data_IF_900623628829
#
_entry.id   IF_900623628829
#
_cell.length_a   1.000
_cell.length_b   1.000
_cell.length_c   1.000
_cell.angle_alpha   90.00
_cell.angle_beta   90.00
_cell.angle_gamma   90.00
#
_symmetry.space_group_name_H-M   'P 1'
#
loop_
_entity.id
_entity.type
_entity.pdbx_description
1 polymer ?
#
# COMPACT_ATOMS: atom_id res chain seq x y z
N UNK A 1 -7.09 38.14 -8.58
CA UNK A 1 -6.19 37.46 -8.88
C UNK A 1 -6.07 36.35 -7.82
N UNK A 2 -6.77 35.38 -7.94
CA UNK A 2 -6.96 34.06 -6.91
C UNK A 2 -5.88 33.07 -7.23
N UNK A 3 -4.83 33.16 -6.26
CA UNK A 3 -3.32 31.69 -6.20
C UNK A 3 -4.53 30.49 -5.67
N UNK A 4 -4.58 29.95 -6.73
CA UNK A 4 -5.06 28.44 -6.56
C UNK A 4 -3.84 27.58 -6.08
N UNK A 5 -3.75 27.77 -4.51
CA UNK A 5 -2.95 26.02 -3.77
C UNK A 5 -3.33 24.73 -4.85
N UNK A 6 -2.25 25.10 -5.27
CA UNK A 6 -1.97 23.29 -6.26
C UNK A 6 -1.27 22.45 -5.25
N UNK A 7 -2.05 21.18 -4.87
CA UNK A 7 -1.82 20.81 -4.03
C UNK A 7 -0.71 19.69 -4.76
N UNK A 8 0.78 19.80 -3.80
CA UNK A 8 1.61 19.39 -4.48
C UNK A 8 1.20 17.75 -4.33
N UNK A 9 0.88 16.99 -4.95
CA UNK A 9 0.55 15.81 -5.02
C UNK A 9 1.65 14.78 -5.89
N UNK A 10 3.09 14.57 -4.44
CA UNK A 10 3.79 13.78 -4.26
C UNK A 10 2.99 12.43 -4.52
N UNK A 11 2.18 12.12 -5.53
CA UNK A 11 1.59 10.62 -6.11
C UNK A 11 3.23 10.14 -6.12
N UNK A 12 3.73 9.49 -5.48
CA UNK A 12 5.22 8.27 -5.89
C UNK A 12 4.97 7.83 -6.66
N UNK A 13 4.88 8.41 -8.20
CA UNK A 13 4.39 7.20 -9.51
C UNK A 13 5.65 6.14 -9.68
N UNK A 14 5.19 4.69 -9.21
CA UNK A 14 6.53 3.61 -9.26
C UNK A 14 5.87 3.42 -11.19
N UNK A 15 6.99 3.22 -11.58
CA UNK A 15 6.74 3.23 -13.34
C UNK A 15 6.01 1.98 -13.22
N UNK A 16 4.87 1.73 -13.69
CA UNK A 16 4.55 0.35 -14.05
C UNK A 16 3.62 -0.34 -13.55
N UNK A 17 3.11 -0.11 -11.85
CA UNK A 17 2.15 -0.84 -11.51
C UNK A 17 0.70 0.17 -10.78
N UNK A 18 -0.27 0.19 -11.27
CA UNK A 18 -1.44 0.76 -11.04
C UNK A 18 -2.03 -0.06 -9.78
N UNK A 19 -1.85 1.17 -8.60
CA UNK A 19 -2.77 0.59 -7.88
C UNK A 19 -4.26 -0.03 -8.00
N UNK A 20 -4.28 -0.92 -6.76
CA UNK A 20 -6.14 -1.13 -6.72
C UNK A 20 -7.18 0.25 -6.85
N UNK A 21 -8.18 -0.84 -7.84
CA UNK A 21 -9.55 0.47 -7.98
C UNK A 21 -9.87 0.80 -6.31
N UNK A 22 -10.37 1.85 -5.72
CA UNK A 22 -10.95 2.31 -4.37
C UNK A 22 -12.24 0.60 -4.45
N UNK A 23 -12.86 0.45 -5.40
CA UNK A 23 -13.91 -0.60 -5.14
C UNK A 23 -13.73 -1.57 -4.31
N UNK A 24 -12.50 -2.20 -5.32
CA UNK A 24 -11.73 -2.83 -5.02
C UNK A 24 -11.08 -3.02 -3.46
N UNK A 25 -10.32 -1.98 -3.03
CA UNK A 25 -10.03 -1.39 -1.77
C UNK A 25 -11.03 -1.24 -0.56
N UNK A 26 -12.27 -0.96 -0.86
CA UNK A 26 -13.37 -1.30 -0.33
C UNK A 26 -13.83 -2.52 0.12
N UNK A 27 -13.32 -3.86 -0.55
CA UNK A 27 -13.45 -5.23 -0.48
C UNK A 27 -12.37 -5.76 0.42
N UNK A 28 -11.52 -5.08 0.73
CA UNK A 28 -10.39 -5.76 1.62
C UNK A 28 -10.84 -5.89 2.79
N UNK A 29 -10.20 -7.34 2.63
CA UNK A 29 -11.25 -7.76 4.39
C UNK A 29 -9.89 -8.48 5.31
N UNK A 30 -10.12 -8.35 6.82
CA UNK A 30 -9.05 -9.37 7.48
C UNK A 30 -8.36 -10.31 7.18
N UNK A 31 -7.40 -10.58 6.98
CA UNK A 31 -6.89 -11.93 6.57
C UNK A 31 -6.35 -12.20 5.17
N UNK A 32 -6.81 -10.99 4.48
CA UNK A 32 -6.78 -11.11 2.88
C UNK A 32 -4.90 -10.64 3.19
N UNK A 33 -4.72 -11.27 1.47
CA UNK A 33 -3.20 -10.45 1.11
C UNK A 33 -3.54 -9.48 0.41
N UNK A 34 -2.25 -8.87 0.67
CA UNK A 34 -1.97 -7.59 -0.57
C UNK A 34 -0.94 -7.70 -0.89
N UNK A 35 -0.80 -7.56 -2.41
CA UNK A 35 0.82 -7.31 -2.68
C UNK A 35 0.69 -5.79 -2.58
N UNK A 36 2.19 -5.02 -2.43
CA UNK A 36 2.08 -3.49 -1.88
C UNK A 36 3.54 -3.01 -2.32
N UNK A 37 3.76 -1.58 -3.13
CA UNK A 37 4.91 -1.38 -3.23
C UNK A 37 5.00 -0.15 -2.27
N UNK A 38 6.36 0.34 -1.45
CA UNK A 38 6.94 0.90 -0.73
C UNK A 38 7.37 2.36 -1.47
N UNK A 39 7.30 3.50 -0.88
CA UNK A 39 7.60 4.93 -1.31
C UNK A 39 9.25 4.93 -1.29
N UNK A 40 9.76 5.06 -2.12
CA UNK A 40 11.71 5.67 -1.76
C UNK A 40 11.90 5.93 -0.45
N UNK A 41 11.40 6.51 0.51
CA UNK A 41 11.44 7.04 1.50
C UNK A 41 11.39 6.30 2.52
N UNK A 42 10.89 4.83 2.41
CA UNK A 42 9.67 4.12 3.39
C UNK A 42 11.13 3.04 3.47
N UNK A 43 11.60 2.83 4.65
CA UNK A 43 12.20 1.29 5.04
C UNK A 43 11.39 -0.04 5.32
N UNK A 44 12.14 -1.21 4.84
CA UNK A 44 13.73 -1.23 4.26
C UNK A 44 13.38 -0.79 2.29
N UNK A 45 14.51 -0.03 1.91
CA UNK A 45 14.57 0.89 0.99
C UNK A 45 14.52 -0.28 -0.47
N UNK A 46 13.74 -0.56 -0.48
CA UNK A 46 13.40 -1.30 -1.86
C UNK A 46 12.19 -1.50 -2.67
N UNK A 47 12.09 0.32 -3.30
CA UNK A 47 10.85 0.79 -3.81
C UNK A 47 10.63 -0.20 -5.08
N UNK A 48 11.52 -1.06 -5.42
CA UNK A 48 11.63 -1.74 -6.91
C UNK A 48 10.42 -3.14 -6.74
N UNK A 49 10.89 -3.80 -5.13
CA UNK A 49 10.17 -5.34 -4.70
C UNK A 49 8.77 -4.97 -4.61
N UNK A 50 7.35 -5.61 -4.66
CA UNK A 50 6.36 -6.03 -4.31
C UNK A 50 6.49 -6.67 -3.41
N UNK A 51 6.16 -5.94 -2.05
CA UNK A 51 6.11 -6.78 -0.49
C UNK A 51 4.53 -7.43 -0.69
N UNK A 52 4.57 -8.16 0.41
CA UNK A 52 3.66 -9.18 0.74
C UNK A 52 3.09 -9.11 2.11
N UNK A 53 2.01 -8.36 2.63
CA UNK A 53 1.37 -8.08 3.79
C UNK A 53 -0.32 -9.07 3.97
N UNK A 54 -0.58 -9.33 5.19
CA UNK A 54 -1.15 -9.96 5.37
C UNK A 54 -2.36 -9.00 6.15
N UNK A 55 -3.55 -8.45 6.32
CA UNK A 55 -4.01 -7.61 6.94
C UNK A 55 -4.84 -7.93 7.79
N UNK A 56 -4.50 -7.25 9.13
CA UNK A 56 -4.95 -6.93 10.35
C UNK A 56 -6.23 -6.18 10.93
N UNK A 57 -5.97 -5.11 10.18
CA UNK A 57 -6.50 -4.13 10.75
C UNK A 57 -6.97 -3.11 8.80
N UNK A 58 -9.02 -2.67 9.03
CA UNK A 58 -8.82 -1.48 7.84
C UNK A 58 -9.46 -0.22 8.26
N UNK A 59 -8.33 0.08 7.43
CA UNK A 59 -8.69 2.33 8.23
C UNK A 59 -9.69 2.75 7.04
N UNK A 60 -9.83 4.06 6.89
CA UNK A 60 -10.40 4.44 5.64
C UNK A 60 -9.74 4.66 4.52
N UNK A 61 -8.24 5.03 4.26
CA UNK A 61 -7.54 4.85 3.36
C UNK A 61 -6.14 4.42 3.43
N UNK A 62 -5.79 3.28 4.80
CA UNK A 62 -5.11 2.57 4.63
C UNK A 62 -5.34 1.50 5.27
N UNK A 63 -4.65 0.03 5.48
CA UNK A 63 -4.81 -1.11 6.13
C UNK A 63 -3.43 -1.33 7.01
N UNK A 64 -3.07 -1.91 7.64
CA UNK A 64 -2.28 -1.97 8.97
C UNK A 64 -2.17 -3.76 8.18
N UNK A 65 -1.17 -4.15 7.70
CA UNK A 65 -0.50 -5.55 7.32
C UNK A 65 0.69 -6.22 8.58
N UNK A 66 0.40 -7.57 8.79
CA UNK A 66 1.47 -8.26 9.04
C UNK A 66 2.19 -8.83 7.94
N UNK A 67 3.54 -7.94 7.50
CA UNK A 67 4.36 -8.84 6.17
C UNK A 67 5.12 -9.94 6.25
N UNK A 68 4.93 -10.52 5.29
CA UNK A 68 5.03 -12.26 4.91
C UNK A 68 6.37 -12.46 4.36
N UNK A 69 7.08 -11.40 3.89
CA UNK A 69 8.22 -11.59 3.38
C UNK A 69 9.14 -11.90 4.49
N UNK A 70 10.31 -12.72 3.72
CA UNK A 70 11.02 -13.23 4.61
C UNK A 70 12.55 -12.01 5.18
N UNK A 71 12.67 -12.50 6.39
CA UNK A 71 13.36 -11.04 7.20
C UNK A 71 12.66 -10.36 7.61
N UNK A 72 11.31 -9.94 7.39
CA UNK A 72 10.87 -8.99 7.96
C UNK A 72 9.07 -9.42 8.27
N UNK A 73 9.04 -10.92 8.54
CA UNK A 73 7.92 -12.18 8.68
C UNK A 73 7.18 -11.45 10.07
N UNK A 74 6.51 -10.99 9.98
CA UNK A 74 5.21 -10.78 11.54
C UNK A 74 5.29 -9.25 11.70
N UNK A 75 6.46 -8.50 10.84
CA UNK A 75 6.40 -7.09 11.28
C UNK A 75 5.51 -6.55 10.84
N UNK A 76 4.67 -5.49 11.19
CA UNK A 76 3.59 -4.75 11.34
C UNK A 76 3.75 -3.62 10.50
N UNK A 77 2.88 -3.24 9.48
CA UNK A 77 3.36 -2.16 8.67
C UNK A 77 1.62 -0.98 8.12
N UNK A 78 1.59 0.08 7.81
CA UNK A 78 0.34 0.73 7.52
C UNK A 78 0.76 0.71 5.96
N UNK A 79 -0.28 0.51 5.25
CA UNK A 79 -0.21 0.18 3.49
C UNK A 79 -1.18 1.25 3.00
N UNK A 80 -0.83 2.14 2.71
CA UNK A 80 -1.82 3.33 1.89
C UNK A 80 -2.85 2.47 0.87
N UNK A 81 -3.75 3.02 0.16
CA UNK A 81 -4.81 2.09 -0.65
C UNK A 81 -3.43 2.86 -2.11
N UNK A 82 -3.18 3.86 -2.20
CA UNK A 82 -2.57 3.82 -3.26
C UNK A 82 -1.14 3.59 -3.55
N UNK A 83 -0.42 2.38 -2.58
CA UNK A 83 0.56 1.75 -2.74
C UNK A 83 0.23 0.27 -2.75
N UNK A 84 -1.45 -0.25 -2.99
CA UNK A 84 -1.48 -1.48 -3.37
C UNK A 84 -1.47 -1.72 -4.52
N UNK A 85 -1.06 -2.63 -5.00
CA UNK A 85 -1.19 -3.15 -6.64
C UNK A 85 -2.18 -4.38 -6.57
N UNK A 86 -1.93 -5.04 -6.20
CA UNK A 86 -3.21 -6.72 -5.64
C UNK A 86 -3.90 -6.90 -3.90
N UNK A 87 -4.57 -7.91 -4.81
CA UNK A 87 -5.75 -8.60 -3.33
C UNK A 87 -5.59 -9.89 -3.84
N UNK A 88 -4.92 -10.94 -2.51
CA UNK A 88 -5.42 -12.12 -2.82
C UNK A 88 -6.45 -12.47 -1.47
N UNK A 89 -7.75 -12.78 -1.77
CA UNK A 89 -8.58 -13.24 -0.97
C UNK A 89 -8.03 -14.87 0.12
N UNK A 90 -8.52 -14.40 1.44
CA UNK A 90 -7.88 -15.90 1.68
C UNK A 90 -9.00 -16.47 2.01
#
# INVERSE_FOLDING_TARGET
>A
MAMRIEASSDYNYFPGKSSISEHTFRRIAKDDIVAYVLPPSAQPTHPEREWHGRVLYIGGEAVIVAVLDEGYTGEMETVKHSQIVAVKKA
#
